data_IF_181872368358
#
_entry.id   IF_181872368358
#
_cell.length_a   1.000
_cell.length_b   1.000
_cell.length_c   1.000
_cell.angle_alpha   90.00
_cell.angle_beta   90.00
_cell.angle_gamma   90.00
#
_symmetry.space_group_name_H-M   'P 1'
#
loop_
_entity.id
_entity.type
_entity.pdbx_description
1 polymer ?
#
# COMPACT_ATOMS: atom_id res chain seq x y z
N UNK A 1 1.08 -11.69 18.92
CA UNK A 1 0.42 -9.95 18.78
C UNK A 1 -0.13 -9.78 20.27
N UNK A 2 -0.09 -8.70 20.89
CA UNK A 2 -0.99 -8.22 21.82
C UNK A 2 -2.48 -7.55 20.61
N UNK A 3 -3.36 -7.40 21.68
CA UNK A 3 -4.36 -6.01 21.41
C UNK A 3 -3.67 -4.73 20.81
N UNK A 4 -2.63 -4.21 21.78
CA UNK A 4 -2.60 -2.75 21.76
C UNK A 4 -1.41 -3.09 20.55
N UNK A 5 -0.59 -4.04 20.42
CA UNK A 5 -0.01 -4.09 19.44
C UNK A 5 -0.71 -3.90 17.99
N UNK A 6 -1.82 -4.87 17.82
CA UNK A 6 -2.57 -4.55 16.98
C UNK A 6 -3.56 -3.32 16.26
N UNK A 7 -3.74 -2.89 17.21
CA UNK A 7 -4.03 -0.72 17.76
C UNK A 7 -2.85 -0.22 17.03
N UNK A 8 -1.79 -0.24 17.34
CA UNK A 8 -0.08 0.40 16.59
C UNK A 8 -0.29 0.07 15.31
N UNK A 9 0.03 -1.42 15.04
CA UNK A 9 0.15 -1.31 13.51
C UNK A 9 -1.00 -1.18 12.90
N UNK A 10 -2.34 -0.78 13.44
CA UNK A 10 -3.47 -0.64 12.33
C UNK A 10 -3.55 1.15 12.08
N UNK A 11 -3.04 1.93 13.46
CA UNK A 11 -2.77 3.07 13.30
C UNK A 11 -2.21 3.50 11.98
N UNK A 12 -0.58 2.18 11.95
CA UNK A 12 0.21 2.86 10.85
C UNK A 12 -0.17 2.62 9.59
N UNK A 13 -0.62 1.81 9.44
CA UNK A 13 -1.15 1.11 8.37
C UNK A 13 -2.21 2.29 7.85
N UNK A 14 -3.45 2.17 8.56
CA UNK A 14 -4.41 3.42 7.99
C UNK A 14 -3.86 4.84 7.79
N UNK A 15 -2.44 5.24 8.35
CA UNK A 15 -2.28 6.16 8.30
C UNK A 15 -0.98 6.45 6.68
N UNK A 16 -0.47 4.98 6.48
CA UNK A 16 0.81 4.99 5.36
C UNK A 16 0.38 4.34 4.56
N UNK A 17 -0.94 3.52 4.20
CA UNK A 17 -1.29 3.13 3.13
C UNK A 17 -1.20 3.54 1.89
N UNK A 18 -2.30 5.19 2.13
CA UNK A 18 -2.48 6.01 0.60
C UNK A 18 -1.73 6.94 0.77
N UNK A 19 -0.89 7.20 1.80
CA UNK A 19 0.43 8.33 2.00
C UNK A 19 1.63 8.18 0.99
N UNK A 20 1.87 8.42 0.43
CA UNK A 20 3.34 8.10 -0.79
C UNK A 20 4.91 8.10 -0.27
N UNK A 21 4.21 7.30 1.27
CA UNK A 21 5.79 7.44 2.03
C UNK A 21 5.60 5.55 2.37
N UNK A 22 5.06 4.76 1.97
CA UNK A 22 5.31 3.47 1.89
C UNK A 22 4.81 2.98 3.12
N UNK A 23 3.75 1.91 3.36
CA UNK A 23 2.98 1.34 4.42
C UNK A 23 4.31 0.02 5.12
N UNK A 24 4.48 -0.55 3.87
CA UNK A 24 5.47 -1.92 4.06
C UNK A 24 6.66 -0.99 5.10
N UNK A 25 6.99 -0.45 4.57
CA UNK A 25 8.47 0.67 5.40
C UNK A 25 8.38 0.46 7.08
N UNK A 26 7.12 1.42 7.00
CA UNK A 26 6.91 1.51 8.52
C UNK A 26 6.54 0.31 9.53
N UNK A 27 5.79 -1.02 8.61
CA UNK A 27 5.01 -2.22 9.26
C UNK A 27 6.83 -2.66 9.76
N UNK A 28 7.67 -2.91 8.80
CA UNK A 28 8.38 -3.01 9.34
C UNK A 28 9.45 -2.70 10.58
N UNK A 29 9.31 -1.27 10.71
CA UNK A 29 9.61 -0.40 11.64
C UNK A 29 8.96 -0.54 12.81
N UNK A 30 7.82 -0.20 12.84
CA UNK A 30 6.62 -0.60 13.99
C UNK A 30 7.13 -2.29 14.62
N UNK A 31 6.80 -3.37 13.75
CA UNK A 31 6.57 -4.56 14.04
C UNK A 31 7.79 -5.14 14.82
N UNK A 32 9.01 -4.58 14.02
CA UNK A 32 10.18 -4.81 14.78
C UNK A 32 10.83 -4.07 15.88
N UNK A 33 10.21 -3.15 16.22
CA UNK A 33 10.30 -2.31 17.80
C UNK A 33 9.22 -2.83 18.55
N UNK A 34 8.33 -3.59 18.25
CA UNK A 34 7.46 -4.21 19.23
C UNK A 34 8.16 -5.81 19.42
N UNK A 35 8.84 -6.37 18.38
CA UNK A 35 9.61 -7.35 18.39
C UNK A 35 8.61 -8.72 18.34
N UNK A 36 7.80 -8.58 17.47
CA UNK A 36 6.84 -9.16 16.30
C UNK A 36 6.60 -9.26 15.45
N UNK A 37 7.93 -8.97 14.60
CA UNK A 37 8.38 -9.05 13.20
C UNK A 37 8.30 -10.79 12.70
N UNK A 38 8.73 -11.44 13.38
CA UNK A 38 9.08 -12.70 12.64
C UNK A 38 7.63 -13.56 13.30
N UNK A 39 6.35 -13.10 13.68
CA UNK A 39 5.24 -13.95 14.15
C UNK A 39 4.40 -14.19 13.03
N UNK A 40 4.11 -15.10 12.46
CA UNK A 40 3.83 -15.52 11.06
C UNK A 40 1.93 -14.51 11.75
N UNK A 41 1.32 -15.04 12.36
CA UNK A 41 0.21 -13.92 12.60
C UNK A 41 0.04 -12.82 12.09
N UNK A 42 1.56 -12.09 12.74
CA UNK A 42 1.59 -11.01 12.44
C UNK A 42 2.10 -10.83 10.88
N UNK A 43 2.61 -11.13 10.64
CA UNK A 43 3.06 -11.52 8.66
C UNK A 43 1.86 -10.84 8.32
N UNK A 44 0.74 -12.62 8.20
CA UNK A 44 -0.51 -12.14 7.88
C UNK A 44 -1.54 -11.07 8.31
N UNK A 45 -1.41 -10.71 9.92
CA UNK A 45 -1.90 -9.09 10.25
C UNK A 45 -2.20 -8.14 9.28
N UNK A 46 -0.59 -7.86 9.11
CA UNK A 46 -0.27 -6.60 8.13
C UNK A 46 -0.16 -6.31 7.01
N UNK A 47 -0.75 -7.87 6.39
CA UNK A 47 -1.32 -7.56 4.51
C UNK A 47 -2.46 -7.22 4.53
N UNK A 48 -3.26 -7.89 5.58
CA UNK A 48 -4.93 -8.29 6.12
C UNK A 48 -5.28 -7.22 6.34
N UNK A 49 -4.71 -6.03 7.29
CA UNK A 49 -5.77 -5.17 7.91
C UNK A 49 -5.43 -4.13 6.66
N UNK A 50 -4.87 -4.14 5.67
CA UNK A 50 -5.29 -3.64 4.03
C UNK A 50 -6.74 -3.59 3.82
N UNK A 51 -7.52 -4.58 4.21
CA UNK A 51 -8.84 -4.71 4.11
C UNK A 51 -9.74 -3.50 4.83
N UNK A 52 -9.17 -2.85 5.75
CA UNK A 52 -10.16 -1.98 6.59
C UNK A 52 -9.65 -0.66 5.72
N UNK A 53 -8.12 -0.21 5.38
CA UNK A 53 -7.55 0.86 4.39
C UNK A 53 -8.62 0.82 3.64
N UNK A 54 -8.40 -0.19 2.20
CA UNK A 54 -9.61 -0.26 0.93
C UNK A 54 -10.78 0.26 1.26
N UNK A 55 -11.10 -0.20 2.38
CA UNK A 55 -12.53 -0.17 2.87
C UNK A 55 -12.98 1.54 2.66
N UNK A 56 -12.05 2.19 3.28
CA UNK A 56 -12.00 3.62 3.54
C UNK A 56 -12.53 4.22 2.01
N UNK A 57 -11.65 3.91 0.80
CA UNK A 57 -11.74 4.17 -0.51
C UNK A 57 -13.16 3.89 -0.98
N UNK A 58 -13.48 2.46 -0.62
CA UNK A 58 -15.17 2.65 -0.92
C UNK A 58 -15.85 3.37 -0.49
N UNK A 59 -16.02 3.49 1.07
CA UNK A 59 -16.59 4.64 1.42
C UNK A 59 -16.77 6.17 1.14
N UNK A 60 -15.42 6.37 0.88
CA UNK A 60 -15.22 7.99 1.07
C UNK A 60 -15.92 8.14 -0.68
N UNK A 61 -15.62 7.22 -1.88
CA UNK A 61 -16.14 7.25 -3.15
C UNK A 61 -17.28 6.59 -3.30
N UNK A 62 -18.00 6.46 -2.40
CA UNK A 62 -19.73 5.61 -2.43
C UNK A 62 -20.24 5.83 -3.32
N UNK A 63 -20.24 7.11 -4.35
CA UNK A 63 -21.40 7.32 -5.28
C UNK A 63 -20.65 7.29 -6.53
N UNK A 64 -19.31 7.41 -6.37
CA UNK A 64 -18.73 6.92 -7.46
C UNK A 64 -18.03 5.53 -7.46
N UNK A 65 -17.79 4.86 -7.08
CA UNK A 65 -17.50 3.42 -6.70
C UNK A 65 -18.83 2.23 -7.19
N UNK A 66 -19.86 2.64 -6.79
CA UNK A 66 -21.10 2.15 -7.17
C UNK A 66 -21.81 2.76 -7.97
N UNK A 67 -20.95 3.66 -9.05
CA UNK A 67 -21.72 3.97 -10.48
C UNK A 67 -21.58 3.22 -11.61
N UNK A 68 -22.50 2.54 -11.76
CA UNK A 68 -22.03 0.76 -12.49
C UNK A 68 -22.53 1.44 -14.29
N UNK A 69 -23.30 2.94 -14.30
CA UNK A 69 -23.64 3.04 -15.54
C UNK A 69 -21.80 3.56 -16.03
N UNK A 70 -21.48 3.74 -15.66
CA UNK A 70 -19.73 3.97 -16.05
C UNK A 70 -18.69 2.89 -16.09
N UNK A 71 -19.39 1.69 -16.83
CA UNK A 71 -18.53 0.59 -16.62
C UNK A 71 -17.45 0.45 -17.45
N UNK A 72 -17.17 1.15 -18.29
CA UNK A 72 -15.48 1.48 -18.99
C UNK A 72 -14.18 2.07 -17.54
N UNK A 73 -15.04 2.72 -16.31
CA UNK A 73 -14.07 3.02 -15.58
C UNK A 73 -13.76 1.51 -15.00
N UNK A 74 -14.41 0.72 -14.69
CA UNK A 74 -14.13 -0.40 -14.20
C UNK A 74 -13.42 -1.13 -15.27
N UNK A 75 -13.62 -1.10 -16.44
CA UNK A 75 -12.54 -2.22 -17.29
C UNK A 75 -11.24 -1.58 -17.31
N UNK A 76 -11.05 -0.15 -17.13
CA UNK A 76 -10.25 0.64 -17.06
C UNK A 76 -9.43 0.08 -15.72
N UNK A 77 -9.98 0.13 -14.66
CA UNK A 77 -8.96 -0.46 -13.62
C UNK A 77 -8.96 -1.76 -13.23
N UNK A 78 -9.91 -2.48 -14.07
CA UNK A 78 -9.20 -3.93 -14.81
C UNK A 78 -8.07 -4.17 -15.01
N UNK A 79 -7.71 -3.71 -16.24
CA UNK A 79 -6.94 -3.26 -17.50
C UNK A 79 -5.51 -2.82 -16.29
N UNK A 80 -5.85 -1.54 -15.46
CA UNK A 80 -4.23 -1.12 -15.00
C UNK A 80 -3.80 -2.01 -13.75
N UNK A 81 -4.98 -3.34 -13.05
CA UNK A 81 -4.83 -3.98 -12.18
C UNK A 81 -3.85 -5.26 -12.82
N UNK A 82 -4.51 -5.91 -14.36
CA UNK A 82 -3.18 -6.65 -14.74
C UNK A 82 -1.97 -7.16 -14.26
N UNK A 83 -0.90 -5.90 -14.86
CA UNK A 83 0.15 -5.84 -14.42
C UNK A 83 0.61 -6.56 -13.51
N UNK A 84 -0.20 -5.85 -11.97
CA UNK A 84 0.06 -6.19 -10.75
C UNK A 84 -0.13 -7.64 -10.47
N UNK A 85 -1.65 -8.14 -11.05
CA UNK A 85 -1.75 -9.92 -10.66
C UNK A 85 -1.19 -10.68 -11.13
N UNK A 86 -0.30 -9.94 -12.30
CA UNK A 86 0.38 -11.24 -13.22
C UNK A 86 1.44 -11.36 -12.50
N UNK A 87 2.40 -10.49 -12.69
CA UNK A 87 3.80 -10.03 -12.36
C UNK A 87 3.75 -10.62 -10.40
N UNK A 88 2.79 -10.04 -9.97
CA UNK A 88 2.77 -10.31 -8.11
C UNK A 88 2.59 -12.41 -7.78
N UNK A 89 1.48 -12.37 -9.33
CA UNK A 89 1.56 -14.21 -9.08
C UNK A 89 2.92 -14.99 -9.34
N UNK A 90 3.50 -14.51 -10.26
CA UNK A 90 4.57 -14.84 -10.71
C UNK A 90 5.60 -14.95 -9.77
N UNK A 91 6.23 -13.90 -9.24
CA UNK A 91 6.97 -13.60 -8.48
C UNK A 91 6.46 -13.76 -7.27
N UNK A 92 5.79 -14.21 -7.06
CA UNK A 92 4.79 -14.13 -4.94
C UNK A 92 6.32 -14.50 -4.34
N UNK A 93 7.17 -15.53 -4.62
CA UNK A 93 8.02 -16.12 -3.88
C UNK A 93 9.44 -15.01 -3.45
N UNK A 94 9.73 -14.45 -4.91
CA UNK A 94 10.46 -13.24 -4.74
C UNK A 94 10.60 -12.15 -4.13
N UNK A 95 9.17 -11.92 -4.01
CA UNK A 95 8.65 -10.86 -3.48
C UNK A 95 8.00 -10.75 -1.85
N UNK A 96 8.63 -12.21 -1.54
CA UNK A 96 8.62 -12.52 -0.13
C UNK A 96 9.75 -12.43 0.51
N UNK A 97 10.74 -12.86 -0.61
CA UNK A 97 12.32 -12.48 -0.06
C UNK A 97 12.62 -10.83 0.20
N UNK A 98 12.29 -10.29 -0.92
CA UNK A 98 12.53 -9.05 -0.76
C UNK A 98 11.97 -8.38 0.61
N UNK A 99 10.80 -8.83 1.06
CA UNK A 99 10.13 -8.30 2.06
C UNK A 99 10.44 -8.33 3.23
N UNK A 100 11.47 -9.43 3.56
CA UNK A 100 11.82 -9.87 4.24
C UNK A 100 13.72 -9.11 4.75
N UNK A 101 13.87 -8.45 3.61
CA UNK A 101 15.16 -7.82 3.48
C UNK A 101 14.51 -6.36 4.26
N UNK A 102 14.83 -6.22 5.20
CA UNK A 102 15.09 -4.73 6.15
C UNK A 102 16.15 -3.71 5.26
N UNK A 103 16.97 -4.15 4.22
CA UNK A 103 17.83 -3.50 3.77
C UNK A 103 16.96 -3.24 2.54
N UNK A 104 16.48 -3.70 1.89
CA UNK A 104 15.71 -3.54 0.70
C UNK A 104 14.80 -2.74 1.11
N UNK A 105 14.00 -2.96 2.15
CA UNK A 105 12.82 -1.71 2.23
C UNK A 105 13.41 -0.10 2.36
N UNK A 106 14.78 -0.33 3.21
CA UNK A 106 15.35 1.03 4.03
C UNK A 106 16.47 1.62 2.51
N UNK A 107 16.72 1.32 1.48
CA UNK A 107 17.10 1.80 0.40
C UNK A 107 15.84 1.48 -0.51
N UNK A 108 14.98 0.88 -0.45
CA UNK A 108 13.38 1.58 -1.53
C UNK A 108 12.86 2.51 -0.69
N UNK A 109 12.86 2.70 0.43
CA UNK A 109 12.03 3.84 1.12
C UNK A 109 13.20 5.21 0.73
N UNK A 110 14.54 5.64 1.20
CA UNK A 110 14.79 6.61 0.89
C UNK A 110 15.32 6.72 -0.87
N UNK A 111 15.65 5.92 -1.44
CA UNK A 111 15.70 6.14 -3.04
C UNK A 111 14.17 6.69 -3.77
N UNK A 112 13.05 5.76 -3.13
CA UNK A 112 11.92 6.32 -3.56
C UNK A 112 11.30 7.95 -2.71
N UNK A 113 11.66 8.35 -1.65
CA UNK A 113 12.19 9.67 -1.30
C UNK A 113 12.77 10.58 -1.94
N UNK A 114 14.19 10.59 -2.77
CA UNK A 114 14.90 10.97 -3.61
C UNK A 114 13.87 11.30 -4.98
N UNK A 115 13.41 10.18 -5.29
CA UNK A 115 12.43 10.66 -6.47
C UNK A 115 11.19 11.58 -6.29
N UNK A 116 10.58 11.94 -4.81
CA UNK A 116 9.33 12.53 -5.12
C UNK A 116 9.73 13.87 -4.54
N UNK A 117 11.23 14.25 -4.04
CA UNK A 117 11.86 15.52 -4.09
C UNK A 117 12.17 16.47 -5.52
N UNK A 118 11.85 15.60 -6.41
CA UNK A 118 11.64 16.23 -7.84
C UNK A 118 10.45 15.98 -8.55
N UNK A 119 9.46 15.28 -8.53
CA UNK A 119 8.50 14.58 -8.99
C UNK A 119 7.53 15.63 -9.61
N UNK A 120 7.15 16.36 -8.68
CA UNK A 120 6.55 17.98 -9.10
C UNK A 120 6.88 18.57 -10.09
N UNK A 121 8.42 18.51 -10.16
CA UNK A 121 8.83 19.38 -11.61
C UNK A 121 8.94 18.69 -12.72
N UNK A 122 8.89 17.23 -12.70
CA UNK A 122 9.40 16.52 -14.06
C UNK A 122 7.38 16.76 -14.83
N UNK A 123 6.39 16.72 -14.11
CA UNK A 123 5.48 16.55 -14.40
C UNK A 123 3.92 17.36 -14.08
N UNK A 124 4.67 19.11 -14.73
CA UNK A 124 4.19 20.31 -15.14
C UNK A 124 3.03 20.92 -16.00
N UNK A 125 3.23 19.72 -16.94
CA UNK A 125 1.60 19.97 -17.72
C UNK A 125 0.78 18.83 -17.91
N UNK A 126 -0.51 18.59 -17.11
CA UNK A 126 -0.94 18.18 -16.89
C UNK A 126 -2.31 18.39 -17.65
N UNK A 127 -2.46 17.39 -18.71
CA UNK A 127 -3.35 17.76 -19.74
C UNK A 127 -5.07 16.52 -19.88
N UNK A 128 -5.20 15.91 -18.62
CA UNK A 128 -6.17 14.99 -18.55
C UNK A 128 -6.86 15.40 -16.62
N UNK A 129 -8.08 16.19 -16.92
CA UNK A 129 -8.58 15.94 -15.48
C UNK A 129 -10.07 15.40 -15.31
N UNK A 130 -10.44 14.21 -15.74
CA UNK A 130 -11.54 13.84 -15.90
C UNK A 130 -10.93 12.10 -16.28
N UNK A 131 -11.27 11.68 -15.39
CA UNK A 131 -11.46 9.74 -15.65
C UNK A 131 -11.78 9.08 -16.82
N UNK A 132 -12.89 9.84 -17.43
CA UNK A 132 -13.28 9.20 -18.73
C UNK A 132 -12.52 9.83 -19.70
N UNK A 133 -11.30 10.49 -19.75
CA UNK A 133 -9.86 11.02 -20.58
C UNK A 133 -9.16 9.60 -20.48
N UNK A 134 -9.39 8.91 -19.35
CA UNK A 134 -8.22 8.21 -19.32
C UNK A 134 -8.57 6.75 -20.28
N UNK A 135 -7.36 6.56 -21.22
CA UNK A 135 -7.30 5.51 -22.03
C UNK A 135 -7.06 4.25 -21.58
N UNK A 136 -7.76 2.80 -21.83
CA UNK A 136 -7.35 1.62 -21.62
C UNK A 136 -5.39 1.51 -21.86
N UNK A 137 -4.77 2.06 -22.67
CA UNK A 137 -3.40 2.15 -22.80
C UNK A 137 -2.50 2.79 -21.55
N UNK A 138 -3.61 4.33 -21.19
CA UNK A 138 -2.83 4.93 -19.86
C UNK A 138 -3.03 3.89 -18.42
N UNK A 139 -4.53 3.44 -18.31
CA UNK A 139 -4.26 2.82 -17.19
C UNK A 139 -3.89 1.35 -17.48
N UNK A 140 -3.34 0.31 -17.91
CA UNK A 140 -2.37 0.14 -18.40
C UNK A 140 -1.09 0.44 -18.26
N UNK A 141 -0.11 1.43 -18.58
CA UNK A 141 0.73 1.89 -18.00
C UNK A 141 1.01 2.21 -16.65
N UNK A 142 -0.36 2.78 -15.96
CA UNK A 142 -0.44 2.72 -14.63
C UNK A 142 -0.34 1.82 -14.03
N UNK A 143 -0.79 0.89 -14.37
CA UNK A 143 -0.70 -0.57 -14.04
C UNK A 143 1.04 -0.90 -13.92
N UNK A 144 2.08 -0.91 -15.02
CA UNK A 144 3.09 -1.51 -15.13
C UNK A 144 3.82 -0.38 -14.14
N UNK A 145 3.53 1.28 -13.66
CA UNK A 145 4.36 1.48 -11.96
C UNK A 145 4.03 1.07 -11.18
N UNK A 146 2.52 0.36 -11.34
CA UNK A 146 2.24 -0.53 -9.71
C UNK A 146 3.11 -1.46 -9.62
N UNK A 147 4.15 -2.06 -10.31
CA UNK A 147 5.19 -3.64 -10.40
C UNK A 147 6.22 -3.05 -9.83
N UNK A 148 6.52 -1.57 -10.26
CA UNK A 148 7.65 -0.79 -9.30
C UNK A 148 7.61 -1.50 -7.81
N UNK A 149 6.41 -0.91 -7.44
CA UNK A 149 5.91 -1.07 -6.13
C UNK A 149 5.41 -2.50 -5.83
N UNK A 150 5.74 -3.61 -6.50
CA UNK A 150 6.34 -4.55 -5.49
C UNK A 150 8.05 -5.03 -4.89
N UNK A 151 8.50 -4.11 -5.26
CA UNK A 151 9.56 -3.78 -4.20
C UNK A 151 9.22 -3.26 -3.16
N UNK A 152 9.26 -3.88 -1.91
CA UNK A 152 8.96 -3.47 -0.70
C UNK A 152 9.74 -1.91 0.00
N UNK A 153 9.41 -1.07 -0.13
CA UNK A 153 9.89 0.03 0.19
C UNK A 153 9.32 1.20 -0.71
N UNK A 154 9.32 1.22 -1.97
CA UNK A 154 8.67 2.11 -3.21
C UNK A 154 7.64 2.90 -2.51
N UNK A 155 6.50 1.99 -1.81
CA UNK A 155 5.33 2.71 -2.08
C UNK A 155 4.31 2.63 -2.95
N UNK A 156 3.20 1.98 -2.88
CA UNK A 156 2.35 1.66 -4.32
C UNK A 156 1.25 2.82 -4.75
N UNK A 157 1.30 3.48 -3.71
CA UNK A 157 0.45 4.42 -4.20
C UNK A 157 1.39 6.03 -4.48
N UNK A 158 2.43 5.93 -4.38
CA UNK A 158 3.33 7.01 -5.00
C UNK A 158 3.69 6.12 -6.28
N UNK A 159 3.96 4.72 -6.75
CA UNK A 159 4.75 4.39 -8.20
C UNK A 159 3.51 5.13 -8.41
N UNK A 160 1.85 4.25 -8.03
CA UNK A 160 1.04 4.85 -9.47
C UNK A 160 0.45 5.90 -9.47
N UNK A 161 0.76 7.15 -8.01
CA UNK A 161 0.26 8.39 -8.74
C UNK A 161 1.28 9.11 -10.01
N UNK A 162 2.75 8.52 -9.26
CA UNK A 162 3.65 9.27 -10.89
C UNK A 162 3.10 8.77 -12.11
N UNK A 163 3.43 7.56 -12.13
CA UNK A 163 2.48 6.59 -13.45
C UNK A 163 1.15 7.64 -14.29
N UNK A 164 0.48 7.98 -12.93
CA UNK A 164 -0.63 9.03 -13.40
C UNK A 164 -0.11 9.71 -14.18
N UNK A 165 0.71 10.65 -13.36
CA UNK A 165 0.98 12.25 -13.54
C UNK A 165 1.89 12.08 -14.64
N UNK A 166 2.90 10.90 -14.87
CA UNK A 166 3.22 10.60 -16.23
C UNK A 166 2.58 10.42 -17.43
N UNK A 167 1.35 10.00 -17.35
CA UNK A 167 0.14 9.76 -18.41
C UNK A 167 -0.72 11.14 -18.20
N UNK A 168 -0.21 12.24 -17.88
CA UNK A 168 -0.55 13.76 -17.65
C UNK A 168 -2.13 13.75 -17.13
N UNK A 169 -2.44 12.77 -16.65
CA UNK A 169 -3.21 13.05 -15.28
C UNK A 169 -2.88 14.05 -14.53
N UNK A 170 -3.95 14.95 -13.68
CA UNK A 170 -3.93 15.95 -12.70
C UNK A 170 -3.28 15.13 -11.91
N UNK A 171 -2.06 16.41 -10.20
CA UNK A 171 -2.38 14.93 -9.42
C UNK A 171 -3.77 14.77 -8.22
N UNK A 172 -4.77 15.23 -8.41
CA UNK A 172 -5.67 14.74 -7.70
C UNK A 172 -6.40 13.98 -8.29
N UNK A 173 -6.39 13.53 -9.63
CA UNK A 173 -6.85 12.64 -10.56
C UNK A 173 -6.18 11.18 -10.79
N UNK A 174 -4.57 11.97 -10.48
CA UNK A 174 -3.97 10.43 -10.31
C UNK A 174 -3.60 9.75 -8.97
N UNK A 175 -4.04 10.53 -8.35
CA UNK A 175 -4.30 10.15 -6.34
C UNK A 175 -5.46 9.45 -6.87
N UNK A 176 -6.81 10.10 -7.10
CA UNK A 176 -8.01 9.38 -6.87
C UNK A 176 -7.82 7.78 -7.97
N UNK A 177 -7.70 7.85 -9.00
CA UNK A 177 -7.29 6.72 -9.86
C UNK A 177 -6.46 5.66 -9.38
N UNK A 178 -5.31 6.46 -8.86
CA UNK A 178 -4.38 5.40 -7.88
C UNK A 178 -5.32 4.61 -6.91
N UNK A 179 -6.19 4.94 -5.95
CA UNK A 179 -6.92 4.95 -4.60
C UNK A 179 -8.04 3.74 -5.23
N UNK A 180 -8.43 4.06 -6.14
CA UNK A 180 -9.68 2.74 -6.85
C UNK A 180 -8.77 1.98 -7.38
N UNK A 181 -7.55 1.76 -7.77
CA UNK A 181 -6.65 0.59 -8.52
C UNK A 181 -6.18 0.05 -7.10
N UNK A 182 -6.48 0.59 -5.88
CA UNK A 182 -5.99 -0.22 -4.94
C UNK A 182 -6.90 -1.11 -4.41
N UNK A 183 -8.03 -0.83 -4.34
CA UNK A 183 -9.00 -1.83 -4.03
C UNK A 183 -9.14 -3.01 -4.32
N UNK A 184 -9.36 -3.35 -6.04
CA UNK A 184 -8.98 -4.75 -6.55
C UNK A 184 -7.61 -4.91 -6.04
N UNK A 185 -6.38 -4.23 -6.23
CA UNK A 185 -4.75 -5.22 -5.92
C UNK A 185 -5.22 -6.16 -4.92
N UNK A 186 -5.57 -4.84 -4.02
CA UNK A 186 -4.88 -5.34 -2.83
C UNK A 186 -6.17 -6.23 -1.80
N UNK A 187 -7.05 -6.67 -2.67
CA UNK A 187 -8.13 -7.21 -1.95
C UNK A 187 -7.49 -8.55 -2.60
N UNK A 188 -7.10 -8.37 -3.94
CA UNK A 188 -6.60 -9.88 -4.35
C UNK A 188 -5.10 -10.43 -3.39
N UNK A 189 -4.16 -9.45 -2.90
CA UNK A 189 -3.00 -9.55 -2.02
C UNK A 189 -3.91 -10.29 -0.61
N UNK A 190 -4.66 -9.70 -0.55
CA UNK A 190 -5.22 -9.98 0.98
C UNK A 190 -5.90 -11.70 0.90
N UNK A 191 -6.65 -11.31 -0.32
CA UNK A 191 -7.25 -12.81 -0.16
C UNK A 191 -6.15 -14.01 -0.71
N UNK A 192 -5.08 -13.47 -1.06
CA UNK A 192 -4.27 -14.59 -1.61
C UNK A 192 -3.57 -14.92 -0.25
N UNK A 193 -3.19 -14.07 0.08
CA UNK A 193 -2.45 -14.34 2.19
C UNK A 193 -3.65 -15.02 2.64
N UNK A 194 -4.98 -14.44 2.79
CA UNK A 194 -6.05 -15.36 3.62
C UNK A 194 -5.90 -16.87 3.47
N UNK A 195 -6.56 -17.00 2.07
CA UNK A 195 -7.04 -18.09 1.46
C UNK A 195 -5.95 -19.29 0.86
N UNK A 196 -5.29 -18.28 -0.14
CA UNK A 196 -4.09 -19.26 -0.87
C UNK A 196 -2.65 -19.66 -0.28
N UNK A 197 -2.23 -18.57 0.39
CA UNK A 197 -1.00 -18.39 1.01
C UNK A 197 -0.81 -19.80 1.80
N UNK A 198 -0.13 -20.45 1.94
CA UNK A 198 0.69 -21.25 3.20
C UNK A 198 1.62 -20.97 4.28
N UNK A 199 1.36 -20.18 5.60
CA UNK A 199 2.12 -19.73 6.04
C UNK A 199 3.17 -21.11 6.79
N UNK A 200 4.52 -20.99 6.69
CA UNK A 200 5.15 -21.94 6.77
C UNK A 200 5.62 -21.95 8.40
N UNK A 201 5.33 -21.13 9.67
CA UNK A 201 6.02 -21.04 10.92
C UNK A 201 6.34 -22.24 11.13
N UNK A 202 6.83 -22.25 13.06
CA UNK A 202 7.90 -23.60 13.15
C UNK A 202 6.77 -24.68 13.68
N UNK A 203 5.47 -25.23 13.07
CA UNK A 203 5.02 -26.53 12.91
C UNK A 203 4.64 -26.60 11.79
N UNK A 204 3.22 -27.36 11.80
CA UNK A 204 2.30 -27.41 10.19
C UNK A 204 1.98 -26.30 9.15
N UNK A 205 2.24 -26.23 8.51
CA UNK A 205 1.32 -25.26 7.52
C UNK A 205 -0.18 -24.90 7.65
N UNK A 206 -0.24 -23.90 7.95
CA UNK A 206 -1.39 -23.06 8.21
C UNK A 206 -1.81 -22.44 7.35
N UNK A 207 -3.35 -21.85 6.82
CA UNK A 207 -3.82 -21.23 6.06
C UNK A 207 -3.61 -20.16 6.79
N UNK A 208 -4.23 -18.61 6.35
CA UNK A 208 -4.22 -18.04 6.80
C UNK A 208 -5.80 -17.50 7.89
N UNK A 209 -6.84 -17.76 7.11
CA UNK A 209 -7.63 -18.35 7.77
C UNK A 209 -7.83 -18.93 9.28
N UNK A 210 -7.01 -19.94 8.97
CA UNK A 210 -6.99 -20.71 10.64
C UNK A 210 -5.75 -20.33 11.77
N UNK A 211 -4.97 -19.50 10.90
CA UNK A 211 -3.88 -18.28 12.13
C UNK A 211 -5.32 -17.32 12.70
N UNK A 212 -6.18 -16.66 11.82
CA UNK A 212 -6.56 -15.24 12.35
C UNK A 212 -8.05 -16.11 13.47
N UNK A 213 -8.68 -17.56 13.17
CA UNK A 213 -9.36 -17.95 14.00
C UNK A 213 -8.71 -19.03 14.71
N UNK A 214 -7.19 -19.51 15.32
CA UNK A 214 -6.28 -20.14 15.84
C UNK A 214 -7.13 -19.39 17.55
N UNK A 215 -7.07 -18.46 17.94
CA UNK A 215 -7.11 -18.14 19.12
C UNK A 215 -8.06 -16.51 18.81
N UNK A 216 -9.24 -16.91 20.05
CA UNK A 216 -10.36 -15.51 20.49
C UNK A 216 -9.06 -13.90 20.19
N UNK A 217 -8.11 -14.01 20.38
CA UNK A 217 -7.17 -12.64 20.28
C UNK A 217 -6.48 -12.74 19.33
N UNK A 218 -6.18 -14.15 18.25
CA UNK A 218 -6.01 -13.06 16.85
C UNK A 218 -7.43 -12.43 16.24
N UNK A 219 -8.88 -13.14 16.67
CA UNK A 219 -9.93 -12.96 15.88
C UNK A 219 -9.86 -11.45 15.99
N UNK A 220 -10.09 -11.31 17.53
CA UNK A 220 -10.21 -9.57 18.10
C UNK A 220 -9.42 -9.19 17.45
N UNK A 221 -7.69 -9.18 17.60
CA UNK A 221 -6.56 -8.16 16.96
C UNK A 221 -7.47 -8.06 15.12
N UNK A 222 -7.53 -9.26 14.49
CA UNK A 222 -7.80 -8.87 13.28
C UNK A 222 -8.98 -8.30 12.77
N UNK A 223 -9.80 -8.47 13.37
CA UNK A 223 -11.75 -7.23 13.47
C UNK A 223 -11.32 -6.02 13.81
N UNK A 224 -10.72 -5.76 15.10
CA UNK A 224 -10.45 -4.23 15.39
C UNK A 224 -9.23 -3.96 14.61
N UNK A 225 -8.46 -4.55 14.37
CA UNK A 225 -7.06 -3.77 13.20
C UNK A 225 -7.88 -3.01 12.27
N UNK A 226 -8.74 -3.72 11.25
CA UNK A 226 -9.26 -3.67 10.33
C UNK A 226 -10.34 -2.36 10.03
N UNK A 227 -11.00 -2.37 11.72
CA UNK A 227 -11.84 -1.43 11.93
C UNK A 227 -10.90 0.03 12.09
N UNK A 228 -9.55 -0.24 12.85
CA UNK A 228 -9.32 0.77 13.31
C UNK A 228 -8.18 1.51 12.36
N UNK A 229 -7.93 0.30 10.97
CA UNK A 229 -7.35 0.83 10.10
C UNK A 229 -8.43 1.68 9.00
N UNK A 230 -9.26 1.48 8.90
CA UNK A 230 -10.10 2.09 8.56
C UNK A 230 -10.43 3.13 8.86
N UNK A 231 -10.83 4.06 10.08
CA UNK A 231 -10.91 4.97 10.51
C UNK A 231 -9.83 5.83 10.54
N UNK A 232 -8.61 5.50 10.48
CA UNK A 232 -7.59 6.33 10.62
C UNK A 232 -7.24 6.33 8.70
N UNK A 233 -7.58 5.38 7.77
CA UNK A 233 -7.16 5.62 6.14
C UNK A 233 -8.13 6.45 6.24
N UNK A 234 -9.93 6.64 6.45
CA UNK A 234 -10.35 7.45 5.97
C UNK A 234 -9.72 9.22 6.38
N UNK A 235 -9.21 9.34 7.37
CA UNK A 235 -8.90 10.20 7.95
C UNK A 235 -7.52 10.84 6.99
N UNK A 236 -7.09 9.62 6.78
CA UNK A 236 -5.70 10.11 6.38
C UNK A 236 -5.48 10.22 4.72
N UNK A 237 -6.79 9.74 3.80
CA UNK A 237 -6.77 10.08 2.47
C UNK A 237 -7.55 11.42 2.48
N UNK A 238 -8.76 11.98 2.98
CA UNK A 238 -9.17 13.15 3.59
C UNK A 238 -7.58 14.38 3.26
N UNK A 239 -7.00 14.05 4.36
CA UNK A 239 -5.84 14.90 4.75
C UNK A 239 -4.82 14.75 3.36
N UNK A 240 -4.57 14.03 3.09
CA UNK A 240 -3.81 14.01 1.66
C UNK A 240 -3.97 14.36 0.33
N UNK A 241 -5.75 14.15 -0.31
CA UNK A 241 -6.02 14.86 -0.90
C UNK A 241 -6.08 16.22 -1.25
N UNK A 242 -6.62 16.66 0.06
CA UNK A 242 -6.34 18.31 0.34
C UNK A 242 -4.69 18.58 0.73
N UNK A 243 -3.86 18.03 1.14
CA UNK A 243 -2.58 18.13 1.31
C UNK A 243 -1.96 18.66 -0.25
N UNK A 244 -2.09 17.31 -1.03
CA UNK A 244 -1.43 17.06 -2.47
C UNK A 244 -1.82 18.28 -3.34
N UNK A 245 -2.75 18.49 -3.01
CA UNK A 245 -3.46 19.53 -4.13
C UNK A 245 -2.64 21.13 -3.93
N UNK A 246 -2.44 21.30 -3.06
CA UNK A 246 -1.76 22.56 -2.44
C UNK A 246 -0.23 22.54 -2.89
N UNK A 247 0.29 21.41 -1.92
CA UNK A 247 1.54 21.41 -1.55
C UNK A 247 2.32 20.61 -2.46
N UNK A 248 1.34 19.61 -3.50
CA UNK A 248 2.76 18.86 -3.95
C UNK A 248 3.11 17.22 -3.36
N UNK A 249 4.25 16.53 -3.59
CA UNK A 249 4.57 15.53 -3.42
C UNK A 249 6.22 15.95 -2.13
N UNK A 250 6.77 16.79 -2.01
CA UNK A 250 8.03 17.40 -1.49
C UNK A 250 8.24 17.15 -0.09
N UNK A 251 7.46 17.50 0.84
CA UNK A 251 7.61 16.88 2.29
C UNK A 251 6.90 15.83 2.36
N UNK A 252 6.47 14.80 1.66
CA UNK A 252 6.68 13.23 1.50
C UNK A 252 7.81 12.80 1.47
N UNK A 253 8.57 13.35 0.32
CA UNK A 253 9.98 12.62 -0.21
C UNK A 253 10.84 13.36 1.09
N UNK A 254 11.14 14.19 1.35
CA UNK A 254 11.67 14.51 2.91
C UNK A 254 11.28 13.77 3.75
N UNK A 255 10.37 13.57 3.83
CA UNK A 255 10.10 12.23 4.92
C UNK A 255 10.32 11.12 5.15
N UNK A 256 10.53 10.39 3.57
CA UNK A 256 10.98 9.32 3.32
C UNK A 256 12.65 9.09 3.52
N UNK A 257 13.22 10.12 3.04
CA UNK A 257 14.61 10.18 3.11
C UNK A 257 14.55 9.79 4.52
N UNK A 258 14.22 11.22 5.12
CA UNK A 258 14.78 10.40 6.76
C UNK A 258 14.38 9.44 7.43
N UNK A 259 12.90 8.91 7.11
CA UNK A 259 13.15 7.69 7.23
C UNK A 259 13.78 6.46 6.60
N UNK A 260 14.09 6.30 5.52
CA UNK A 260 15.25 5.69 4.91
C UNK A 260 16.63 5.56 5.85
N UNK A 261 17.46 6.67 6.05
CA UNK A 261 18.33 6.60 6.57
C UNK A 261 18.35 6.51 7.82
N UNK A 262 17.19 6.61 8.49
CA UNK A 262 17.38 6.15 9.89
C UNK A 262 17.40 4.50 10.23
N UNK A 263 16.62 3.76 8.92
CA UNK A 263 16.21 2.49 8.78
C UNK A 263 17.49 1.94 8.36
N UNK A 264 18.03 2.48 7.74
CA UNK A 264 19.74 2.03 7.15
C UNK A 264 21.12 2.47 8.64
N UNK A 265 20.78 3.15 9.00
CA UNK A 265 21.33 3.25 10.63
C UNK A 265 20.92 2.29 11.48
N UNK A 266 19.63 2.05 11.84
CA UNK A 266 19.37 1.14 12.28
C UNK A 266 19.50 -0.70 12.53
N UNK A 267 19.43 -0.71 11.06
CA UNK A 267 20.42 -1.76 10.24
C UNK A 267 21.55 -1.78 10.66
N UNK A 268 22.35 -0.90 10.41
CA UNK A 268 24.12 -0.58 10.49
C UNK A 268 24.17 -1.05 12.30
N UNK A 269 23.05 -0.25 12.94
CA UNK A 269 23.56 -0.85 14.40
C UNK A 269 22.91 -2.11 15.03
N UNK A 270 22.74 -2.87 14.12
CA UNK A 270 22.21 -4.43 14.55
C UNK A 270 20.90 -4.41 15.04
N UNK A 271 20.06 -3.62 15.09
CA UNK A 271 18.28 -3.20 15.69
C UNK A 271 17.34 -3.76 14.56
N UNK A 272 17.81 -4.11 13.48
CA UNK A 272 17.02 -4.33 12.60
C UNK A 272 17.41 -5.21 11.83
#
# INVERSE_FOLDING_TARGET
MSIVDAIIIAIVEGLTEFLPISSTGHMVITSSLLGIANDDFTKLFEVSIQLGAILAVVVLYWKKFFDFSRWQFYVKLIVGVIPALVLGFLFSDKIDELLESPTTVALSTLLGGIVLLFIDNVFKKPSINSDQQISYTKAFIIGCWQVIAMVPGVSRSAASIIGGMQQKLTRNLAAEFSFFLAVPTMFAATAYSIVLKNWKGSGVPKKGYELILENSQNTYAFIIGNLIAFVVAVLAIRFFINYLKKYGFRAFGFYRVIVGCILLVLIFMGRL
#
